data_IF_319565211417
#
_entry.id   IF_319565211417
#
_cell.length_a   1.000
_cell.length_b   1.000
_cell.length_c   1.000
_cell.angle_alpha   90.00
_cell.angle_beta   90.00
_cell.angle_gamma   90.00
#
_symmetry.space_group_name_H-M   'P 1'
#
loop_
_entity.id
_entity.type
_entity.pdbx_description
1 polymer ?
#
# COMPACT_ATOMS: atom_id res chain seq x y z
N UNK A 1 14.34 18.75 22.88
CA UNK A 1 13.51 17.22 23.05
C UNK A 1 12.36 17.17 21.99
N UNK A 2 12.85 16.25 20.85
CA UNK A 2 11.66 15.89 20.01
C UNK A 2 10.96 15.08 20.91
N UNK A 3 9.49 15.24 20.51
CA UNK A 3 8.97 13.85 21.12
C UNK A 3 9.27 12.59 20.29
N UNK A 4 8.90 11.57 20.75
CA UNK A 4 9.01 10.08 20.08
C UNK A 4 7.70 9.97 19.56
N UNK A 5 7.30 9.36 18.36
CA UNK A 5 6.55 9.49 17.45
C UNK A 5 6.97 7.80 16.53
N UNK A 6 5.62 7.69 16.29
CA UNK A 6 5.44 6.34 14.78
C UNK A 6 6.10 7.38 14.04
N UNK A 7 6.91 6.19 13.09
CA UNK A 7 7.79 6.81 11.87
C UNK A 7 6.62 6.95 10.64
N UNK A 8 5.79 5.91 10.61
CA UNK A 8 4.71 6.07 9.37
C UNK A 8 3.68 4.73 9.69
N UNK A 9 2.88 4.80 8.77
CA UNK A 9 1.56 3.90 8.79
C UNK A 9 1.94 2.93 7.59
N UNK A 10 1.80 1.80 7.56
CA UNK A 10 1.98 0.64 6.49
C UNK A 10 0.24 -0.36 6.82
N UNK A 11 -0.09 0.02 5.94
CA UNK A 11 -1.13 -0.51 5.11
C UNK A 11 -1.20 -1.64 3.92
N UNK A 12 -1.95 -2.67 4.91
CA UNK A 12 -1.81 -3.67 4.14
C UNK A 12 -3.16 -4.38 3.22
N UNK A 13 -3.62 -4.90 2.31
CA UNK A 13 -4.76 -5.38 1.96
C UNK A 13 -4.85 -6.64 1.11
N UNK A 14 -5.96 -7.74 1.69
CA UNK A 14 -5.19 -8.51 1.22
C UNK A 14 -7.00 -8.82 0.17
N UNK A 15 -6.73 -9.00 -1.00
CA UNK A 15 -8.14 -9.50 -2.02
C UNK A 15 -8.07 -10.22 -2.31
N UNK A 16 -9.75 -11.03 -2.37
CA UNK A 16 -10.08 -11.81 -2.72
C UNK A 16 -10.92 -12.11 -3.73
N UNK A 17 -10.45 -12.57 -5.04
CA UNK A 17 -11.34 -12.48 -6.21
C UNK A 17 -11.04 -11.10 -6.84
N UNK A 18 -10.09 -11.30 -6.97
CA UNK A 18 -9.28 -9.42 -7.59
C UNK A 18 -9.42 -9.97 -8.82
N UNK A 19 -10.82 -8.38 -9.62
CA UNK A 19 -10.82 -7.89 -10.94
C UNK A 19 -10.09 -6.98 -11.36
N UNK A 20 -8.88 -6.71 -11.05
CA UNK A 20 -8.16 -5.15 -11.92
C UNK A 20 -6.87 -6.14 -13.04
N UNK A 21 -6.49 -5.24 -13.02
CA UNK A 21 -5.51 -5.68 -14.61
C UNK A 21 -4.73 -6.73 -14.44
N UNK A 22 -4.57 -7.50 -15.02
CA UNK A 22 -3.59 -9.12 -14.64
C UNK A 22 -2.92 -9.28 -15.76
N UNK A 23 -2.11 -8.22 -16.73
CA UNK A 23 -1.23 -8.34 -17.32
C UNK A 23 -0.13 -7.15 -17.16
N UNK A 24 0.72 -7.60 -17.30
CA UNK A 24 2.01 -7.04 -17.68
C UNK A 24 2.42 -5.45 -17.99
N UNK A 25 1.73 -5.14 -18.77
CA UNK A 25 1.71 -3.49 -19.28
C UNK A 25 0.11 -2.92 -18.58
N UNK A 26 -0.68 -3.65 -18.25
CA UNK A 26 -2.00 -3.12 -17.50
C UNK A 26 -1.65 -2.62 -16.11
N UNK A 27 -0.70 -3.72 -15.33
CA UNK A 27 -0.13 -3.80 -14.38
C UNK A 27 0.58 -2.86 -13.99
N UNK A 28 1.92 -1.89 -14.80
CA UNK A 28 2.86 -0.98 -14.84
C UNK A 28 1.77 -0.32 -15.15
N UNK A 29 1.18 0.01 -15.89
CA UNK A 29 0.55 1.77 -16.16
C UNK A 29 -0.25 2.08 -14.57
N UNK A 30 -1.01 1.17 -14.48
CA UNK A 30 -1.48 0.88 -13.09
C UNK A 30 -1.07 1.52 -11.48
N UNK A 31 0.34 1.10 -11.67
CA UNK A 31 1.40 1.45 -10.82
C UNK A 31 2.00 2.57 -10.93
N UNK A 32 2.29 2.97 -12.31
CA UNK A 32 3.26 4.31 -12.61
C UNK A 32 1.87 5.55 -12.31
N UNK A 33 0.63 5.19 -12.45
CA UNK A 33 -0.24 6.34 -11.99
C UNK A 33 -0.95 6.23 -10.71
N UNK A 34 -0.36 5.32 -10.15
CA UNK A 34 -0.94 5.03 -8.73
C UNK A 34 -0.72 6.39 -7.25
N UNK A 35 1.15 6.63 -7.69
CA UNK A 35 1.38 7.13 -6.83
C UNK A 35 1.06 8.70 -6.51
N UNK A 36 0.93 9.62 -7.72
CA UNK A 36 0.15 10.88 -7.32
C UNK A 36 -1.36 10.62 -7.05
N UNK A 37 -1.92 9.54 -7.18
CA UNK A 37 -3.58 9.83 -6.94
C UNK A 37 -3.80 9.39 -5.46
N UNK A 38 -2.41 9.21 -4.75
CA UNK A 38 -2.85 8.69 -3.11
C UNK A 38 -1.41 9.75 -2.09
N UNK A 39 -0.90 10.67 -3.46
CA UNK A 39 -0.56 11.68 -2.95
C UNK A 39 1.12 11.72 -2.64
N UNK A 40 1.67 10.43 -3.06
CA UNK A 40 2.92 10.07 -2.93
C UNK A 40 4.02 10.54 -3.94
N UNK A 41 5.01 10.54 -3.88
CA UNK A 41 6.09 10.91 -4.71
C UNK A 41 6.49 9.73 -5.53
N UNK A 42 6.86 9.13 -6.79
CA UNK A 42 7.54 8.12 -7.44
C UNK A 42 8.96 9.01 -7.85
N UNK A 43 9.81 7.98 -7.10
CA UNK A 43 11.09 7.92 -7.79
C UNK A 43 12.00 6.97 -8.25
N UNK A 44 11.10 5.97 -9.45
CA UNK A 44 11.19 5.23 -9.80
C UNK A 44 10.01 4.80 -11.04
N UNK A 45 10.60 4.23 -11.91
CA UNK A 45 9.34 3.52 -12.82
C UNK A 45 8.88 2.25 -12.01
N UNK A 46 7.75 1.80 -12.30
CA UNK A 46 7.01 0.28 -11.86
C UNK A 46 8.02 -0.59 -12.24
N UNK A 47 8.45 -1.94 -11.94
CA UNK A 47 8.43 -2.60 -11.95
C UNK A 47 7.56 -3.63 -11.80
N UNK A 48 7.47 -4.62 -12.66
CA UNK A 48 6.73 -5.30 -13.21
C UNK A 48 7.25 -7.19 -13.50
N UNK A 49 6.69 -8.20 -12.79
CA UNK A 49 7.41 -9.42 -13.35
C UNK A 49 6.33 -10.34 -13.07
N UNK A 50 6.33 -11.71 -14.13
CA UNK A 50 5.48 -12.91 -13.74
C UNK A 50 6.36 -14.02 -13.77
N UNK A 51 6.14 -14.43 -12.23
CA UNK A 51 6.98 -15.59 -11.74
C UNK A 51 6.55 -17.17 -11.24
N UNK A 52 7.49 -17.97 -11.13
CA UNK A 52 6.60 -19.03 -10.47
C UNK A 52 7.40 -19.71 -8.75
N UNK A 53 6.43 -19.40 -8.07
CA UNK A 53 6.42 -20.27 -6.79
C UNK A 53 7.36 -21.69 -7.31
N UNK A 54 7.74 -21.91 -6.14
CA UNK A 54 7.98 -23.81 -5.71
C UNK A 54 7.32 -24.12 -6.04
N UNK A 55 6.17 -24.02 -5.23
CA UNK A 55 4.68 -24.91 -5.39
C UNK A 55 4.20 -24.84 -6.61
N UNK A 56 4.42 -24.03 -7.75
CA UNK A 56 3.88 -24.28 -8.84
C UNK A 56 2.77 -22.91 -9.20
N UNK A 57 3.04 -22.33 -8.29
CA UNK A 57 1.79 -20.94 -8.13
C UNK A 57 2.30 -20.17 -8.89
N UNK A 58 1.46 -19.28 -9.92
CA UNK A 58 1.65 -18.50 -11.03
C UNK A 58 1.96 -17.35 -10.32
N UNK A 59 3.25 -16.46 -9.96
CA UNK A 59 2.55 -14.93 -9.31
C UNK A 59 3.18 -13.48 -10.49
N UNK A 60 1.94 -12.70 -10.59
CA UNK A 60 1.98 -11.73 -11.22
C UNK A 60 2.57 -10.15 -10.31
N UNK A 61 3.66 -10.08 -10.19
CA UNK A 61 4.14 -8.99 -9.05
C UNK A 61 4.50 -7.86 -9.65
N UNK A 62 4.12 -6.75 -8.80
CA UNK A 62 4.95 -5.27 -9.36
C UNK A 62 5.15 -4.40 -7.90
N UNK A 63 6.12 -3.74 -8.06
CA UNK A 63 6.34 -3.01 -6.72
C UNK A 63 6.87 -1.59 -7.38
N UNK A 64 7.01 -0.68 -6.94
CA UNK A 64 7.61 0.57 -7.14
C UNK A 64 8.12 1.25 -5.79
N UNK A 65 9.00 2.15 -5.68
CA UNK A 65 9.73 2.68 -4.70
C UNK A 65 8.85 4.22 -4.85
N UNK A 66 8.78 4.52 -3.89
CA UNK A 66 8.32 6.07 -3.63
C UNK A 66 9.13 6.89 -2.65
N UNK A 67 9.09 7.90 -2.58
CA UNK A 67 9.89 9.00 -1.95
C UNK A 67 9.43 8.82 -0.33
N UNK A 68 8.40 8.04 -0.10
CA UNK A 68 7.79 7.94 1.46
C UNK A 68 8.34 6.75 1.66
N UNK A 69 8.15 5.64 0.84
CA UNK A 69 8.69 4.03 1.41
C UNK A 69 8.76 3.28 -0.18
N UNK A 70 7.52 2.69 0.40
CA UNK A 70 7.21 1.41 -1.11
C UNK A 70 5.41 1.13 -1.15
N UNK A 71 5.42 0.93 -2.14
CA UNK A 71 4.39 0.31 -3.23
C UNK A 71 4.76 -1.42 -3.81
N UNK A 72 3.88 -2.20 -3.25
CA UNK A 72 3.65 -3.29 -3.98
C UNK A 72 2.69 -3.98 -4.12
N UNK A 73 2.41 -4.99 -4.79
CA UNK A 73 1.23 -6.03 -5.06
C UNK A 73 1.97 -7.20 -5.46
N UNK A 74 1.40 -8.42 -4.96
CA UNK A 74 1.20 -10.00 -5.76
C UNK A 74 -0.28 -10.29 -5.93
N UNK A 75 -0.05 -10.85 -7.02
CA UNK A 75 -1.28 -11.65 -7.63
C UNK A 75 -1.02 -12.98 -7.76
N UNK A 76 -1.63 -13.59 -7.26
CA UNK A 76 -1.28 -14.96 -7.43
C UNK A 76 -2.89 -15.35 -8.55
N UNK A 77 -2.51 -15.29 -9.79
CA UNK A 77 -3.02 -15.87 -11.44
C UNK A 77 -4.14 -17.10 -11.02
N UNK A 78 -3.43 -17.78 -10.50
CA UNK A 78 -4.85 -19.51 -10.33
C UNK A 78 -5.98 -18.80 -9.49
N UNK A 79 -5.48 -18.22 -8.11
CA UNK A 79 -6.50 -18.12 -7.09
C UNK A 79 -7.39 -16.58 -7.43
N UNK A 80 -6.65 -16.34 -7.88
CA UNK A 80 -7.29 -14.35 -7.93
C UNK A 80 -7.16 -13.67 -6.65
N UNK A 81 -5.81 -13.84 -5.73
CA UNK A 81 -6.11 -14.17 -4.34
C UNK A 81 -4.48 -12.88 -4.95
N UNK A 82 -4.97 -11.68 -3.94
CA UNK A 82 -4.13 -10.08 -4.17
C UNK A 82 -3.30 -9.88 -3.38
N UNK A 83 -2.41 -9.73 -3.08
CA UNK A 83 -1.70 -8.85 -1.38
C UNK A 83 -0.82 -7.79 -2.06
N UNK A 84 -2.01 -6.69 -1.45
CA UNK A 84 -1.12 -5.39 -1.75
C UNK A 84 -0.47 -4.74 -0.75
N UNK A 85 0.41 -3.80 -0.59
CA UNK A 85 0.86 -3.31 0.53
C UNK A 85 1.31 -1.85 0.23
N UNK A 86 1.34 -0.67 1.49
CA UNK A 86 2.20 0.77 1.06
C UNK A 86 2.98 1.10 2.58
N UNK A 87 3.70 1.34 2.64
CA UNK A 87 4.45 1.63 3.55
C UNK A 87 5.27 2.84 3.40
N UNK A 88 4.68 3.79 4.05
CA UNK A 88 5.18 5.51 4.07
C UNK A 88 5.52 6.10 5.28
N UNK A 89 6.74 6.89 4.80
CA UNK A 89 7.22 7.52 6.42
C UNK A 89 5.99 8.57 6.23
N UNK A 90 5.50 8.92 5.35
CA UNK A 90 4.11 10.14 5.58
C UNK A 90 2.77 9.62 5.64
N UNK A 91 2.32 10.47 6.53
CA UNK A 91 0.81 9.98 7.18
C UNK A 91 0.26 10.65 6.20
N UNK A 92 -1.33 9.45 5.73
CA UNK A 92 -1.70 9.98 4.54
C UNK A 92 -3.43 9.90 5.39
N UNK A 93 -4.59 10.50 4.90
CA UNK A 93 -6.29 10.58 4.74
C UNK A 93 -6.30 8.81 4.66
N UNK A 94 -6.08 7.69 5.70
CA UNK A 94 -6.55 6.50 5.52
C UNK A 94 -7.90 6.18 4.85
N UNK A 95 -9.28 6.80 5.08
CA UNK A 95 -9.95 6.32 4.35
C UNK A 95 -10.11 7.02 3.05
N UNK A 96 -9.27 8.12 2.24
CA UNK A 96 -9.29 8.43 0.77
C UNK A 96 -8.22 7.47 0.42
N UNK A 97 -7.26 7.26 1.12
CA UNK A 97 -6.82 6.66 0.14
C UNK A 97 -6.91 5.11 0.01
N UNK A 98 -7.42 4.50 1.16
CA UNK A 98 -8.30 3.07 0.84
C UNK A 98 -8.92 3.47 -0.32
N UNK A 99 -10.08 4.28 -0.22
CA UNK A 99 -10.98 4.39 -1.48
C UNK A 99 -10.41 4.40 -3.09
N UNK A 100 -9.30 4.82 -2.87
CA UNK A 100 -8.30 4.70 -4.27
C UNK A 100 -7.43 3.74 -4.21
N UNK A 101 -7.29 3.04 -3.62
CA UNK A 101 -6.81 1.60 -3.31
C UNK A 101 -7.75 0.65 -3.99
N UNK A 102 -8.89 0.81 -3.64
CA UNK A 102 -10.38 -0.16 -3.05
C UNK A 102 -10.53 0.17 -5.04
N UNK A 103 -10.36 0.79 -5.49
CA UNK A 103 -10.89 0.92 -6.81
C UNK A 103 -9.65 0.76 -7.87
N UNK A 104 -8.70 1.22 -7.37
CA UNK A 104 -7.08 0.50 -8.02
C UNK A 104 -7.30 -1.28 -7.85
N UNK A 105 -7.42 -1.99 -6.92
CA UNK A 105 -7.44 -3.24 -7.05
C UNK A 105 -9.13 -3.74 -6.48
N UNK A 106 -9.61 -4.07 -7.72
CA UNK A 106 -11.22 -4.17 -7.54
C UNK A 106 -11.23 -5.91 -7.24
N UNK A 107 -12.23 -6.37 -6.16
CA UNK A 107 -12.46 -7.85 -6.01
C UNK A 107 -13.61 -7.71 -5.42
N UNK A 108 -13.81 -9.00 -4.82
CA UNK A 108 -15.06 -9.47 -4.45
C UNK A 108 -15.08 -9.46 -2.73
N UNK A 109 -13.39 -9.18 -2.21
CA UNK A 109 -13.99 -8.62 -0.98
C UNK A 109 -12.39 -7.90 -0.39
N UNK A 110 -11.97 -6.76 0.07
CA UNK A 110 -10.87 -6.77 1.23
C UNK A 110 -10.65 -6.21 2.61
N UNK A 111 -9.67 -7.11 2.63
CA UNK A 111 -9.69 -7.03 4.31
C UNK A 111 -8.25 -6.01 4.26
N UNK A 112 -8.45 -5.37 5.50
CA UNK A 112 -7.67 -4.33 5.65
C UNK A 112 -6.99 -4.67 6.76
N UNK A 113 -5.27 -4.07 7.13
CA UNK A 113 -5.00 -3.84 8.10
C UNK A 113 -3.85 -2.87 8.02
N UNK A 114 -3.86 -2.07 9.25
CA UNK A 114 -3.15 -0.80 8.81
C UNK A 114 -2.18 -0.78 10.15
N UNK A 115 -0.97 -0.73 10.37
CA UNK A 115 0.31 -0.85 11.22
C UNK A 115 0.87 0.24 11.10
N UNK A 116 0.88 0.38 12.74
CA UNK A 116 1.82 2.00 12.77
C UNK A 116 3.61 1.37 12.93
N UNK A 117 4.07 1.81 12.11
CA UNK A 117 5.69 1.51 12.16
C UNK A 117 6.93 2.62 12.78
N UNK A 118 7.83 2.18 13.59
CA UNK A 118 8.80 2.74 14.30
C UNK A 118 8.37 3.77 15.37
N UNK A 119 7.67 2.99 15.75
CA UNK A 119 7.17 3.64 17.31
C UNK A 119 7.91 4.19 18.31
N UNK A 120 7.85 5.13 18.86
CA UNK A 120 9.27 5.74 19.35
C UNK A 120 10.24 6.43 18.71
N UNK A 121 10.07 6.32 17.15
CA UNK A 121 11.23 6.78 16.81
C UNK A 121 11.17 8.34 16.35
N UNK A 122 11.90 9.08 16.61
CA UNK A 122 12.09 10.71 16.19
C UNK A 122 12.41 11.25 15.33
N UNK A 123 11.03 11.97 14.68
CA UNK A 123 10.58 12.12 13.49
C UNK A 123 10.39 13.66 13.26
N UNK A 124 10.68 14.06 12.46
CA UNK A 124 10.03 15.77 12.21
C UNK A 124 8.79 15.58 11.61
N UNK A 125 7.88 16.03 11.91
CA UNK A 125 5.91 16.10 12.21
C UNK A 125 5.44 17.43 11.46
N UNK A 126 6.22 18.55 10.95
CA UNK A 126 5.46 20.15 11.04
C UNK A 126 4.44 19.47 10.06
N UNK A 127 4.48 18.65 9.27
CA UNK A 127 3.47 19.23 7.79
C UNK A 127 2.48 17.50 8.15
N UNK A 128 3.13 16.78 9.20
CA UNK A 128 2.22 15.45 9.44
C UNK A 128 1.04 15.27 10.29
N UNK A 129 1.25 16.18 10.90
CA UNK A 129 0.01 16.37 12.42
C UNK A 129 -1.31 15.69 12.28
N UNK A 130 -1.98 16.45 11.00
CA UNK A 130 -3.66 16.19 11.04
C UNK A 130 -3.65 14.59 10.24
N UNK A 131 -2.95 14.25 9.32
CA UNK A 131 -2.58 13.08 8.94
C UNK A 131 -2.04 11.40 9.72
N UNK A 132 -1.61 12.17 10.73
CA UNK A 132 -0.99 11.29 11.85
C UNK A 132 -2.02 11.05 13.23
N UNK A 133 -2.75 12.35 13.19
CA UNK A 133 -3.80 11.89 13.71
C UNK A 133 -5.52 11.16 13.76
N UNK A 134 -5.65 11.02 12.12
CA UNK A 134 -5.97 10.30 11.49
C UNK A 134 -5.91 8.83 11.47
N UNK A 135 -4.91 9.04 11.16
CA UNK A 135 -4.14 7.23 11.48
C UNK A 135 -4.63 6.68 12.43
N UNK A 136 -4.16 7.52 13.56
CA UNK A 136 -4.27 7.07 15.12
C UNK A 136 -5.91 6.61 15.62
N UNK A 137 -6.56 7.92 15.20
CA UNK A 137 -7.68 7.41 14.95
C UNK A 137 -8.42 6.47 14.62
N UNK A 138 -8.31 5.74 13.07
CA UNK A 138 -8.42 4.57 12.30
C UNK A 138 -8.01 3.87 13.59
N UNK A 139 -6.28 3.45 14.05
CA UNK A 139 -6.18 2.38 14.70
C UNK A 139 -6.73 2.02 15.85
N UNK A 140 -7.28 2.91 16.51
CA UNK A 140 -8.01 2.74 17.60
C UNK A 140 -9.55 2.42 17.23
N UNK A 141 -10.44 2.64 16.03
CA UNK A 141 -11.56 2.24 15.50
C UNK A 141 -11.51 0.92 15.21
N UNK A 142 -10.59 -0.04 15.05
CA UNK A 142 -9.91 -1.27 14.25
C UNK A 142 -9.36 -2.45 15.32
N UNK A 143 -10.15 -3.16 15.67
CA UNK A 143 -9.94 -4.39 16.62
C UNK A 143 -8.52 -5.08 15.96
N UNK A 144 -7.29 -4.63 16.66
CA UNK A 144 -6.04 -5.17 16.41
C UNK A 144 -5.59 -6.41 15.56
#
# INVERSE_FOLDING_TARGET
>A
MHPTEDFGPHLLINVEGYSGPRDMDGLFELFDNLPPRIDMTPIMRPYVLRSRRPDGVRVLSAMTMIAESHIALHIEEDTGRAFFDIFSCKFFDTNAVLGELKRAFPGESHEVQLISRGCGYRVKRTEREPEHARTKAWLQTRPG
#
